data_IF_931178882528
#
_entry.id   IF_931178882528
#
_cell.length_a   1.000
_cell.length_b   1.000
_cell.length_c   1.000
_cell.angle_alpha   90.00
_cell.angle_beta   90.00
_cell.angle_gamma   90.00
#
_symmetry.space_group_name_H-M   'P 1'
#
loop_
_entity.id
_entity.type
_entity.pdbx_description
1 polymer ?
#
# COMPACT_ATOMS: atom_id res chain seq x y z
N UNK A 1 63.15 -49.00 -28.03
CA UNK A 1 62.72 -48.30 -29.18
C UNK A 1 61.12 -48.02 -28.73
N UNK A 2 60.76 -47.18 -27.40
CA UNK A 2 59.65 -46.98 -26.96
C UNK A 2 58.83 -45.77 -27.68
N UNK A 3 57.45 -46.28 -28.04
CA UNK A 3 56.61 -45.49 -28.76
C UNK A 3 55.30 -44.63 -27.10
N UNK A 4 55.66 -43.53 -26.97
CA UNK A 4 54.79 -43.04 -26.22
C UNK A 4 53.47 -42.40 -26.87
N UNK A 5 52.20 -42.34 -26.27
CA UNK A 5 51.17 -42.09 -26.71
C UNK A 5 50.51 -41.36 -25.23
N UNK A 6 50.97 -39.60 -25.62
CA UNK A 6 50.14 -39.02 -24.64
C UNK A 6 48.58 -38.82 -25.01
N UNK A 7 47.60 -39.08 -23.53
CA UNK A 7 46.31 -38.98 -23.11
C UNK A 7 46.01 -37.82 -23.33
N UNK A 8 45.14 -37.46 -24.33
CA UNK A 8 44.44 -36.13 -24.40
C UNK A 8 43.09 -35.85 -23.18
N UNK A 9 43.57 -34.78 -22.51
CA UNK A 9 43.01 -34.15 -20.88
C UNK A 9 41.74 -33.13 -21.64
N UNK A 10 40.55 -33.55 -22.23
CA UNK A 10 39.58 -32.88 -22.52
C UNK A 10 39.21 -32.12 -20.97
N UNK A 11 39.45 -30.72 -21.26
CA UNK A 11 39.13 -29.80 -20.00
C UNK A 11 38.16 -29.57 -20.52
N UNK A 12 37.19 -30.15 -19.95
CA UNK A 12 35.30 -29.75 -20.29
C UNK A 12 35.72 -28.50 -18.46
N UNK A 13 35.75 -27.18 -19.11
CA UNK A 13 35.27 -25.95 -18.65
C UNK A 13 33.97 -26.19 -18.27
N UNK A 14 33.47 -26.76 -16.48
CA UNK A 14 32.26 -26.42 -16.47
C UNK A 14 31.93 -24.60 -16.03
N UNK A 15 31.09 -24.69 -17.14
CA UNK A 15 29.75 -23.20 -17.53
C UNK A 15 29.21 -22.94 -16.23
N UNK A 16 30.05 -22.72 -15.03
CA UNK A 16 29.61 -22.34 -13.88
C UNK A 16 29.43 -20.42 -14.33
N UNK A 17 28.84 -19.57 -14.86
CA UNK A 17 28.82 -18.81 -15.34
C UNK A 17 27.17 -18.76 -14.82
N UNK A 18 27.09 -18.02 -13.60
CA UNK A 18 26.17 -16.96 -12.66
C UNK A 18 24.59 -17.09 -13.74
N UNK A 19 23.76 -17.18 -12.42
CA UNK A 19 22.27 -16.56 -13.01
C UNK A 19 22.53 -15.73 -12.67
N UNK A 20 21.88 -14.81 -13.73
CA UNK A 20 21.92 -13.13 -13.05
C UNK A 20 20.44 -13.25 -12.11
N UNK A 21 21.01 -13.15 -11.22
CA UNK A 21 20.11 -12.99 -9.75
C UNK A 21 19.57 -11.21 -10.09
N UNK A 22 18.84 -11.13 -10.83
CA UNK A 22 18.11 -9.82 -11.27
C UNK A 22 17.98 -9.00 -10.13
N UNK A 23 18.91 -8.06 -9.96
CA UNK A 23 18.82 -6.99 -9.15
C UNK A 23 17.51 -6.29 -8.98
N UNK A 24 16.67 -6.44 -8.31
CA UNK A 24 15.29 -6.05 -8.14
C UNK A 24 15.84 -4.13 -7.77
N UNK A 25 15.34 -3.81 -8.50
CA UNK A 25 15.41 -2.13 -8.87
C UNK A 25 14.59 -1.57 -7.25
N UNK A 26 14.73 -1.09 -6.59
CA UNK A 26 14.08 -0.11 -5.49
C UNK A 26 13.79 1.35 -5.84
N UNK A 27 12.16 2.00 -6.24
CA UNK A 27 12.40 3.26 -5.91
C UNK A 27 11.49 3.95 -4.92
N UNK A 28 12.29 4.94 -4.02
CA UNK A 28 11.46 5.64 -2.89
C UNK A 28 10.63 6.28 -3.99
N UNK A 29 9.75 6.55 -4.00
CA UNK A 29 8.23 7.35 -4.30
C UNK A 29 7.54 8.17 -3.52
N UNK A 30 8.04 9.75 -3.18
CA UNK A 30 7.36 10.19 -2.47
C UNK A 30 8.25 11.83 -2.57
N UNK A 31 7.69 12.98 -2.45
CA UNK A 31 8.48 14.38 -2.10
C UNK A 31 9.07 14.59 -0.79
N UNK A 32 8.34 13.71 0.17
CA UNK A 32 9.04 14.46 1.36
C UNK A 32 10.15 13.76 2.11
N UNK A 33 10.87 14.94 2.45
CA UNK A 33 12.31 15.12 2.10
C UNK A 33 13.03 14.24 3.42
N UNK A 34 12.23 14.42 4.90
CA UNK A 34 12.57 13.46 6.06
C UNK A 34 12.42 11.91 5.33
N UNK A 35 11.05 11.89 4.59
CA UNK A 35 11.04 10.42 5.15
C UNK A 35 11.97 9.82 3.47
N UNK A 36 12.03 10.93 2.94
CA UNK A 36 13.66 10.33 1.81
C UNK A 36 14.37 9.78 2.40
N UNK A 37 15.45 10.71 3.60
CA UNK A 37 16.14 10.39 4.20
C UNK A 37 16.28 9.29 5.09
N UNK A 38 15.28 9.14 5.07
CA UNK A 38 15.17 7.66 6.31
C UNK A 38 14.89 6.63 5.19
N UNK A 39 14.35 6.65 4.02
CA UNK A 39 14.17 5.73 3.36
C UNK A 39 15.74 5.32 2.83
N UNK A 40 16.53 6.19 2.72
CA UNK A 40 17.51 6.13 1.52
C UNK A 40 18.61 5.28 2.71
N UNK A 41 18.35 5.71 3.74
CA UNK A 41 19.35 5.24 4.86
C UNK A 41 19.73 3.99 5.08
N UNK A 42 17.87 3.17 4.73
CA UNK A 42 17.52 1.57 5.10
C UNK A 42 17.86 1.25 4.02
N UNK A 43 17.44 1.84 2.70
CA UNK A 43 17.41 1.12 1.40
C UNK A 43 19.06 1.48 0.75
N UNK A 44 19.99 1.35 1.13
CA UNK A 44 20.87 1.51 0.09
C UNK A 44 21.16 1.41 -1.40
N UNK A 45 21.00 2.21 -2.09
CA UNK A 45 21.01 1.74 -3.72
C UNK A 45 20.01 2.09 -4.16
N UNK A 46 18.30 2.57 -3.38
CA UNK A 46 17.01 3.00 -4.02
C UNK A 46 17.24 4.06 -4.78
N UNK A 47 16.67 4.39 -5.68
CA UNK A 47 16.66 5.29 -6.68
C UNK A 47 14.84 6.50 -6.12
N UNK A 48 15.45 7.57 -5.95
CA UNK A 48 14.30 8.63 -5.33
C UNK A 48 13.93 9.03 -6.38
N UNK A 49 12.38 8.80 -6.36
CA UNK A 49 11.42 9.20 -7.46
C UNK A 49 10.75 10.75 -6.67
N UNK A 50 10.72 11.61 -7.23
CA UNK A 50 9.77 13.01 -6.75
C UNK A 50 8.32 12.67 -7.49
N UNK A 51 7.53 12.01 -7.07
CA UNK A 51 5.60 12.29 -7.96
C UNK A 51 5.37 13.75 -8.72
N UNK A 52 5.38 13.43 -9.90
CA UNK A 52 4.89 14.09 -10.74
C UNK A 52 3.23 14.78 -10.70
N UNK A 53 3.05 15.29 -10.01
CA UNK A 53 1.08 15.61 -9.55
C UNK A 53 0.42 15.74 -11.12
N UNK A 54 1.33 15.93 -11.91
CA UNK A 54 -0.01 16.39 -13.59
C UNK A 54 -0.11 14.81 -13.97
N UNK A 55 0.55 13.84 -13.33
CA UNK A 55 0.51 12.48 -14.01
C UNK A 55 -0.60 11.14 -12.57
N UNK A 56 -0.87 10.40 -13.86
CA UNK A 56 -0.99 9.02 -12.30
C UNK A 56 0.15 8.81 -12.21
N UNK A 57 0.38 8.10 -11.01
CA UNK A 57 0.97 6.94 -10.59
C UNK A 57 1.82 5.91 -11.33
N UNK A 58 0.56 5.39 -11.78
CA UNK A 58 0.34 4.26 -12.27
C UNK A 58 1.33 5.05 -14.11
N UNK A 59 0.62 5.72 -14.81
CA UNK A 59 1.46 6.30 -15.95
C UNK A 59 2.73 6.39 -15.69
N UNK A 60 3.19 6.86 -14.48
CA UNK A 60 4.65 7.41 -14.13
C UNK A 60 5.48 6.18 -14.35
N UNK A 61 4.53 5.88 -13.40
CA UNK A 61 5.98 4.18 -13.02
C UNK A 61 5.91 3.51 -13.87
N UNK A 62 4.49 2.85 -15.05
CA UNK A 62 4.91 2.18 -15.81
C UNK A 62 5.69 2.84 -17.37
N UNK A 63 5.94 3.81 -17.51
CA UNK A 63 5.98 4.40 -18.50
C UNK A 63 8.05 4.47 -18.06
N UNK A 64 8.45 4.01 -16.72
CA UNK A 64 10.27 4.53 -16.47
C UNK A 64 10.80 3.24 -15.69
N UNK A 65 9.57 2.59 -15.60
CA UNK A 65 10.17 1.38 -14.84
C UNK A 65 9.53 -0.36 -15.31
N UNK A 66 9.79 -1.54 -15.43
CA UNK A 66 9.42 -2.24 -15.53
C UNK A 66 8.42 -3.17 -14.27
N UNK A 67 8.21 -4.06 -14.59
CA UNK A 67 7.33 -5.44 -13.41
C UNK A 67 8.79 -5.83 -12.99
N UNK A 68 8.56 -6.27 -11.76
CA UNK A 68 9.57 -6.51 -10.46
C UNK A 68 10.07 -5.55 -9.86
N UNK A 69 9.87 -4.10 -10.47
CA UNK A 69 10.64 -3.19 -9.58
C UNK A 69 10.00 -3.03 -8.58
N UNK A 70 10.90 -2.77 -7.20
CA UNK A 70 9.85 -2.48 -5.97
C UNK A 70 9.57 -0.82 -6.06
N UNK A 71 8.07 -0.52 -5.15
CA UNK A 71 8.25 0.59 -5.23
C UNK A 71 7.69 0.66 -3.24
N UNK A 72 8.76 1.92 -2.88
CA UNK A 72 8.40 2.33 -1.33
C UNK A 72 8.01 4.06 -1.34
N UNK A 73 6.34 4.19 -0.96
CA UNK A 73 6.53 5.57 -1.22
C UNK A 73 5.12 5.60 -0.59
N UNK A 74 4.07 6.86 -0.91
CA UNK A 74 3.04 7.43 -1.03
C UNK A 74 2.32 7.38 -2.50
N UNK A 75 1.46 6.70 -2.99
CA UNK A 75 0.50 7.01 -3.92
C UNK A 75 -0.75 6.49 -3.17
N UNK A 76 -2.00 6.91 -4.19
CA UNK A 76 -3.50 6.35 -3.70
C UNK A 76 -3.80 4.68 -3.94
N UNK A 77 -3.80 4.21 -3.29
CA UNK A 77 -4.57 2.87 -3.33
C UNK A 77 -4.81 2.01 -3.65
N UNK A 78 -6.00 2.44 -4.73
CA UNK A 78 -6.09 2.46 -6.21
C UNK A 78 -5.11 1.93 -7.31
N UNK A 79 -4.11 2.90 -7.13
CA UNK A 79 -3.05 2.92 -8.49
C UNK A 79 -1.79 2.19 -7.68
N UNK A 80 -1.40 1.80 -6.61
CA UNK A 80 -1.01 0.81 -5.89
C UNK A 80 -1.69 -0.46 -6.10
N UNK A 81 -2.86 -0.94 -6.05
CA UNK A 81 -3.07 -2.04 -6.19
C UNK A 81 -3.21 -2.67 -7.86
N UNK A 82 -3.38 -1.73 -9.02
CA UNK A 82 -3.06 -1.71 -10.46
C UNK A 82 -1.62 -2.06 -10.54
N UNK A 83 -1.02 -1.39 -10.00
CA UNK A 83 0.58 -1.81 -10.39
C UNK A 83 0.79 -3.04 -9.78
N UNK A 84 0.36 -3.64 -8.89
CA UNK A 84 0.34 -4.84 -8.13
C UNK A 84 -0.19 -6.40 -9.09
N UNK A 85 -1.03 -5.51 -9.60
CA UNK A 85 -1.74 -6.41 -11.01
C UNK A 85 -0.60 -6.91 -12.30
N UNK A 86 0.13 -5.55 -12.12
CA UNK A 86 0.60 -5.02 -13.63
C UNK A 86 2.52 -5.79 -12.80
N UNK A 87 2.55 -6.82 -11.96
CA UNK A 87 3.84 -7.30 -11.54
C UNK A 87 4.83 -6.12 -10.32
N UNK A 88 4.19 -5.38 -10.62
CA UNK A 88 5.26 -4.32 -9.18
C UNK A 88 4.66 -5.06 -7.47
N UNK A 89 6.10 -4.29 -6.84
CA UNK A 89 6.54 -4.93 -5.73
C UNK A 89 5.74 -3.52 -4.94
N UNK A 90 5.18 -3.46 -4.12
CA UNK A 90 4.26 -2.01 -3.38
C UNK A 90 4.25 -2.30 -1.92
N UNK A 91 5.18 -1.18 -1.47
CA UNK A 91 4.73 -0.84 -0.03
C UNK A 91 4.53 0.55 0.34
N UNK A 92 3.54 0.78 0.55
CA UNK A 92 2.71 1.89 1.20
C UNK A 92 3.58 2.66 2.35
N UNK A 93 3.94 4.09 2.72
CA UNK A 93 4.63 4.44 4.10
C UNK A 93 3.11 5.34 4.21
N UNK A 94 3.36 5.34 5.82
CA UNK A 94 2.58 6.71 6.88
C UNK A 94 3.41 6.51 7.76
N UNK A 95 2.83 7.77 8.48
CA UNK A 95 3.13 7.74 9.77
C UNK A 95 1.93 6.96 11.01
N UNK A 96 2.61 6.17 11.37
CA UNK A 96 1.28 5.50 12.61
C UNK A 96 1.31 7.02 13.62
N UNK A 97 -0.42 7.10 13.64
CA UNK A 97 -0.55 8.12 14.17
C UNK A 97 -0.89 8.03 16.12
N UNK A 98 -0.92 7.02 16.19
CA UNK A 98 -1.25 6.15 17.52
C UNK A 98 0.66 6.44 18.41
N UNK A 99 1.68 5.95 17.62
CA UNK A 99 3.06 6.36 17.92
C UNK A 99 3.74 7.76 17.72
N UNK A 100 2.89 8.37 17.09
CA UNK A 100 3.05 10.07 17.07
C UNK A 100 2.28 11.10 17.98
N UNK A 101 1.22 10.32 18.24
CA UNK A 101 0.88 11.02 19.96
C UNK A 101 1.63 10.55 21.13
N UNK A 102 2.09 9.09 21.39
CA UNK A 102 2.94 8.53 22.29
C UNK A 102 4.17 9.92 22.33
N UNK A 103 4.97 10.06 21.05
CA UNK A 103 6.17 10.06 21.42
C UNK A 103 5.96 12.18 21.80
N UNK A 104 4.61 12.71 20.84
CA UNK A 104 5.07 13.94 21.01
C UNK A 104 3.62 14.34 22.20
N UNK A 105 3.06 13.61 22.98
CA UNK A 105 2.47 14.21 23.84
C UNK A 105 0.95 15.19 23.18
N UNK A 106 0.77 14.97 21.88
CA UNK A 106 -0.17 15.96 21.07
C UNK A 106 -1.30 14.78 20.58
N UNK A 107 -2.36 15.34 20.01
CA UNK A 107 -3.38 14.59 19.20
C UNK A 107 -2.56 14.54 17.63
N UNK A 108 -3.08 13.33 16.87
CA UNK A 108 -2.47 13.35 15.53
C UNK A 108 -2.53 14.31 14.93
N UNK A 109 -1.88 14.74 14.00
CA UNK A 109 -2.57 15.99 12.56
C UNK A 109 -1.98 15.60 11.64
N UNK A 110 -2.44 14.87 10.48
CA UNK A 110 -1.89 14.53 9.24
C UNK A 110 -1.64 15.71 8.85
N UNK A 111 -2.10 17.00 8.87
CA UNK A 111 -1.42 18.25 8.15
C UNK A 111 -0.21 19.16 8.65
N UNK A 112 0.08 18.23 10.36
CA UNK A 112 1.80 19.21 10.60
C UNK A 112 2.71 17.85 9.74
N UNK A 113 3.90 19.58 10.21
CA UNK A 113 4.98 18.17 9.53
C UNK A 113 5.67 18.12 10.87
N UNK A 114 5.98 16.58 11.05
CA UNK A 114 6.41 16.46 12.08
C UNK A 114 8.51 16.55 12.52
N UNK A 115 9.01 16.59 13.22
CA UNK A 115 10.95 16.55 13.32
C UNK A 115 10.84 15.32 12.59
N UNK A 116 12.45 15.17 12.07
CA UNK A 116 12.71 14.07 11.49
C UNK A 116 12.74 12.86 12.61
N UNK A 117 13.18 12.80 13.49
CA UNK A 117 13.01 11.99 15.02
C UNK A 117 12.28 11.28 15.41
N UNK A 118 10.74 11.55 15.14
CA UNK A 118 9.39 11.68 15.19
C UNK A 118 8.90 10.65 14.08
N UNK A 119 9.29 11.43 12.95
CA UNK A 119 8.61 10.60 11.70
C UNK A 119 9.83 8.97 11.98
N UNK A 120 11.32 8.89 12.04
CA UNK A 120 11.84 7.56 11.67
C UNK A 120 10.84 6.87 13.07
N UNK A 121 10.63 7.43 13.82
CA UNK A 121 10.20 6.40 14.85
C UNK A 121 8.73 5.96 14.27
N UNK A 122 8.03 6.77 13.98
CA UNK A 122 6.34 6.52 13.42
C UNK A 122 6.26 6.05 12.05
N UNK A 123 7.34 5.93 11.16
CA UNK A 123 6.97 5.90 9.62
C UNK A 123 7.23 4.12 9.92
N UNK A 124 5.86 3.95 8.95
CA UNK A 124 5.49 1.92 9.10
C UNK A 124 5.48 2.12 7.46
N UNK A 125 5.35 1.16 7.31
CA UNK A 125 5.53 0.71 5.47
C UNK A 125 4.39 -0.46 5.53
N UNK A 126 3.51 -0.27 4.54
CA UNK A 126 2.82 -1.74 4.83
C UNK A 126 2.95 -2.02 2.80
N UNK A 127 3.12 -3.32 3.19
CA UNK A 127 2.94 -4.38 1.94
C UNK A 127 2.06 -4.47 1.46
N UNK A 128 1.51 -4.13 0.22
CA UNK A 128 0.59 -4.93 -0.16
C UNK A 128 0.70 -5.87 -1.09
N UNK A 129 -0.41 -7.24 -0.53
CA UNK A 129 0.61 -8.01 -0.98
C UNK A 129 -0.47 -9.25 -2.27
N UNK A 130 -1.88 -8.57 -2.09
CA UNK A 130 -2.42 -8.75 -3.46
C UNK A 130 -4.07 -7.64 -3.38
N UNK A 131 -4.28 -7.12 -4.16
CA UNK A 131 -5.04 -6.29 -5.04
C UNK A 131 -6.27 -6.71 -5.68
N UNK A 132 -7.21 -7.59 -5.17
CA UNK A 132 -8.53 -7.50 -6.42
C UNK A 132 -9.00 -6.02 -5.91
N UNK A 133 -9.19 -5.32 -7.07
CA UNK A 133 -9.89 -4.21 -7.06
C UNK A 133 -11.30 -3.86 -7.73
N UNK A 134 -12.55 -4.25 -7.19
CA UNK A 134 -13.83 -4.63 -7.56
C UNK A 134 -14.57 -2.84 -7.41
N UNK A 135 -15.22 -2.23 -8.32
CA UNK A 135 -15.88 -1.14 -8.10
C UNK A 135 -17.39 -1.67 -7.85
N UNK A 136 -18.12 -1.57 -6.95
CA UNK A 136 -19.32 -1.61 -6.42
C UNK A 136 -20.30 -0.59 -6.69
N UNK A 137 -21.59 -0.22 -7.45
CA UNK A 137 -22.15 0.41 -6.92
C UNK A 137 -23.07 0.34 -5.11
N UNK A 138 -23.51 1.48 -5.20
CA UNK A 138 -24.07 1.38 -3.24
C UNK A 138 -25.36 -0.15 -3.06
N UNK A 139 -25.41 -0.12 -3.79
CA UNK A 139 -26.90 -1.25 -3.91
C UNK A 139 -25.57 -2.84 -3.90
N UNK A 140 -24.86 -2.90 -4.77
CA UNK A 140 -23.99 -4.12 -4.13
C UNK A 140 -23.14 -4.43 -3.08
N UNK A 141 -22.34 -2.90 -2.91
CA UNK A 141 -21.85 -2.64 -1.59
C UNK A 141 -22.66 -3.24 -0.53
N UNK A 142 -23.85 -2.52 -0.43
CA UNK A 142 -25.03 -2.98 0.78
C UNK A 142 -25.38 -4.61 0.93
N UNK A 143 -25.36 -5.09 -0.55
CA UNK A 143 -25.72 -6.28 -0.15
C UNK A 143 -24.68 -7.23 0.33
N UNK A 144 -23.41 -6.73 0.41
CA UNK A 144 -22.15 -7.48 0.73
C UNK A 144 -21.80 -7.02 2.47
N UNK A 145 -22.77 -6.48 2.62
CA UNK A 145 -22.68 -5.99 4.34
C UNK A 145 -23.71 -6.79 4.77
N UNK A 146 -24.87 -7.76 3.99
CA UNK A 146 -25.81 -8.39 4.90
C UNK A 146 -25.16 -9.34 5.90
N UNK A 147 -25.63 -9.73 6.98
CA UNK A 147 -25.74 -10.40 7.96
C UNK A 147 -23.93 -10.48 8.01
N UNK A 148 -23.59 -9.39 8.49
CA UNK A 148 -22.15 -8.44 8.58
C UNK A 148 -21.49 -8.09 9.76
N UNK A 149 -20.42 -8.19 10.25
CA UNK A 149 -20.25 -7.07 11.14
C UNK A 149 -19.11 -6.38 10.55
N UNK A 150 -19.40 -4.73 10.36
CA UNK A 150 -18.16 -3.75 9.67
C UNK A 150 -18.14 -2.64 10.44
N UNK A 151 -16.87 -2.27 10.25
CA UNK A 151 -15.70 -1.47 10.59
C UNK A 151 -15.67 -0.36 10.09
N UNK A 152 -16.43 1.18 10.54
CA UNK A 152 -16.21 2.16 10.01
C UNK A 152 -15.61 3.14 10.90
N UNK A 153 -14.79 3.07 10.85
CA UNK A 153 -13.84 4.34 11.16
C UNK A 153 -14.54 5.76 11.75
N UNK A 154 -15.02 6.37 10.61
CA UNK A 154 -15.25 7.61 10.60
C UNK A 154 -17.04 7.27 11.18
N UNK A 155 -17.13 8.50 12.13
CA UNK A 155 -18.27 8.66 12.83
C UNK A 155 -19.76 9.08 12.01
N UNK A 156 -19.34 10.16 11.19
CA UNK A 156 -20.34 10.02 10.13
C UNK A 156 -20.72 9.32 8.81
N UNK A 157 -20.05 8.50 8.20
CA UNK A 157 -20.36 7.71 7.50
C UNK A 157 -20.46 6.45 8.36
N UNK A 158 -19.96 6.33 9.59
CA UNK A 158 -21.11 4.81 9.61
C UNK A 158 -22.19 4.89 10.04
N UNK A 159 -22.75 6.57 10.61
CA UNK A 159 -23.95 6.70 10.63
C UNK A 159 -25.13 6.67 9.18
N UNK A 160 -24.21 7.39 8.53
CA UNK A 160 -25.07 7.01 7.31
C UNK A 160 -25.16 5.81 6.33
N UNK A 161 -23.96 5.26 6.17
CA UNK A 161 -24.06 3.49 6.58
C UNK A 161 -24.91 2.97 7.14
N UNK A 162 -25.38 3.12 7.92
CA UNK A 162 -26.35 2.35 9.19
C UNK A 162 -27.98 3.15 8.77
N UNK A 163 -28.20 4.31 8.35
CA UNK A 163 -29.75 4.57 7.47
C UNK A 163 -29.87 3.77 6.41
N UNK A 164 -28.74 4.27 5.52
CA UNK A 164 -29.07 3.21 4.31
C UNK A 164 -28.99 1.79 3.95
N UNK A 165 -28.48 0.94 5.25
CA UNK A 165 -28.71 -0.60 5.15
C UNK A 165 -29.89 -0.35 5.49
N UNK A 166 -30.81 0.28 6.99
CA UNK A 166 -32.20 0.10 7.46
C UNK A 166 -33.17 0.41 6.55
N UNK A 167 -32.40 1.82 5.62
CA UNK A 167 -33.64 1.88 4.53
C UNK A 167 -33.47 0.39 3.41
N UNK A 168 -32.57 -0.05 2.98
CA UNK A 168 -32.61 -1.65 2.46
C UNK A 168 -33.14 -2.80 2.53
N UNK A 169 -33.70 -2.65 4.00
CA UNK A 169 -33.69 -3.68 4.86
C UNK A 169 -32.21 -4.61 4.88
N UNK A 170 -30.98 -3.97 5.04
CA UNK A 170 -30.08 -5.30 5.20
C UNK A 170 -29.51 -5.07 6.50
N UNK A 171 -29.53 -6.22 7.19
CA UNK A 171 -29.56 -6.47 8.57
C UNK A 171 -27.33 -6.53 8.47
N UNK A 172 -27.15 -5.76 8.69
CA UNK A 172 -25.41 -5.02 8.91
C UNK A 172 -24.80 -4.66 10.29
N UNK A 173 -24.45 -4.73 10.81
CA UNK A 173 -23.65 -4.55 12.19
C UNK A 173 -22.39 -3.24 12.06
N UNK A 174 -22.94 -2.19 12.44
CA UNK A 174 -21.90 -0.93 12.19
C UNK A 174 -20.86 -0.71 13.73
N UNK A 175 -19.77 -0.93 13.43
CA UNK A 175 -18.35 -0.94 14.69
C UNK A 175 -17.65 0.10 14.38
N UNK A 176 -17.01 1.09 15.03
CA UNK A 176 -16.18 2.10 15.23
C UNK A 176 -14.68 1.37 15.08
N UNK A 177 -14.57 0.09 15.53
CA UNK A 177 -13.07 -0.46 15.75
C UNK A 177 -13.41 -1.72 15.07
N UNK A 178 -12.09 -2.68 14.62
CA UNK A 178 -11.81 -3.99 14.42
C UNK A 178 -12.02 -5.11 15.66
N UNK A 179 -13.13 -5.46 16.18
CA UNK A 179 -13.38 -6.44 16.76
C UNK A 179 -12.87 -8.17 16.00
N UNK A 180 -12.81 -9.20 16.75
CA UNK A 180 -12.70 -10.51 16.33
C UNK A 180 -13.17 -10.95 14.90
N UNK A 181 -14.84 -10.40 15.36
CA UNK A 181 -15.76 -11.11 14.31
C UNK A 181 -15.83 -9.78 13.50
N UNK A 182 -14.97 -8.73 13.23
CA UNK A 182 -15.46 -8.04 12.22
C UNK A 182 -14.51 -8.62 10.77
N UNK A 183 -15.83 -8.48 9.48
CA UNK A 183 -15.44 -9.01 8.20
C UNK A 183 -15.25 -8.23 7.01
N UNK A 184 -15.40 -6.48 7.30
CA UNK A 184 -15.37 -6.36 6.54
C UNK A 184 -14.65 -4.07 7.14
N UNK A 185 -13.49 -3.95 6.56
CA UNK A 185 -13.23 -2.49 6.62
C UNK A 185 -12.91 -1.48 6.04
N UNK A 186 -13.31 0.03 6.48
CA UNK A 186 -14.01 1.28 6.23
C UNK A 186 -13.39 2.30 6.69
N UNK A 187 -12.09 2.61 6.31
CA UNK A 187 -11.11 2.21 5.05
C UNK A 187 -10.23 0.58 5.24
N UNK A 188 -10.04 -0.05 4.41
CA UNK A 188 -9.16 -1.33 4.57
C UNK A 188 -8.43 -1.10 5.77
N UNK A 189 -7.93 -1.49 6.62
CA UNK A 189 -7.35 -1.91 7.96
C UNK A 189 -6.24 -3.20 7.57
N UNK A 190 -4.79 -3.10 8.16
CA UNK A 190 -3.80 -3.78 7.77
C UNK A 190 -4.24 -5.59 7.95
N UNK A 191 -5.09 -5.84 9.10
CA UNK A 191 -5.38 -6.71 9.30
C UNK A 191 -6.66 -7.50 8.90
N UNK A 192 -6.24 -8.37 7.93
CA UNK A 192 -6.85 -9.33 7.21
C UNK A 192 -8.49 -9.10 7.19
N UNK A 193 -8.68 -8.32 6.40
CA UNK A 193 -10.45 -7.59 6.50
C UNK A 193 -10.51 -7.55 5.02
N UNK A 194 -11.54 -8.25 4.42
CA UNK A 194 -12.17 -7.45 3.23
C UNK A 194 -12.10 -6.14 3.26
N UNK A 195 -11.53 -5.03 2.66
CA UNK A 195 -11.39 -3.97 2.69
C UNK A 195 -12.36 -3.22 1.73
N UNK A 196 -12.90 -2.03 1.97
CA UNK A 196 -14.16 -1.26 0.86
C UNK A 196 -13.11 0.51 1.04
N UNK A 197 -13.12 0.70 0.44
CA UNK A 197 -12.60 2.49 0.29
C UNK A 197 -13.71 2.63 -0.54
N UNK A 198 -14.13 3.83 0.54
CA UNK A 198 -15.38 4.54 -0.08
C UNK A 198 -14.83 5.96 -0.76
N UNK A 199 -14.69 6.27 -1.78
CA UNK A 199 -14.12 7.67 -2.40
C UNK A 199 -15.47 8.21 -2.80
N UNK A 200 -15.66 9.48 -1.91
CA UNK A 200 -16.40 10.70 -2.33
C UNK A 200 -16.18 11.42 -3.30
N UNK A 201 -16.68 11.71 -4.73
CA UNK A 201 -16.32 12.10 -5.84
C UNK A 201 -16.05 13.85 -4.93
N UNK A 202 -14.63 14.67 -4.94
CA UNK A 202 -14.42 15.74 -4.69
C UNK A 202 -14.74 16.54 -5.28
N UNK A 203 -16.11 17.05 -5.19
CA UNK A 203 -16.52 18.73 -5.67
C UNK A 203 -17.11 19.16 -4.27
N UNK A 204 -17.29 20.05 -3.49
CA UNK A 204 -17.77 20.66 -2.58
C UNK A 204 -19.21 20.04 -1.67
N UNK A 205 -18.67 20.96 -0.16
CA UNK A 205 -19.40 20.50 0.69
C UNK A 205 -19.08 19.66 1.68
N UNK A 206 -18.91 19.76 2.84
CA UNK A 206 -19.14 19.43 4.13
C UNK A 206 -20.36 18.31 4.28
N UNK A 207 -20.39 17.25 4.53
CA UNK A 207 -21.12 16.46 5.29
C UNK A 207 -22.02 17.15 6.28
N UNK A 208 -22.18 18.09 5.86
CA UNK A 208 -23.49 18.50 7.47
C UNK A 208 -24.70 18.22 6.97
N UNK A 209 -24.84 17.39 8.45
CA UNK A 209 -26.14 16.22 8.36
C UNK A 209 -27.41 17.22 8.22
N UNK A 210 -28.15 17.74 7.11
CA UNK A 210 -29.56 17.58 6.78
C UNK A 210 -30.29 16.36 6.33
#
# INVERSE_FOLDING_TARGET
MSANTPFSLQKTSKDMSQTEQTKRRVIVYTNHQPTIQILTSVLPGAEVRIPDRSKSPVEEITTRYQPGTTIVGVMPLDSAAELILRGYSIYLTRLDGKKVEEITGRPYNPKEEYPPEVIRQALVVQKINRAEIRYLSVDEMLLMFNKKTIAVFNDVMREALQKLAQERGIEALFTKEGRADVTVGIPPTANRIAGIQISFPGITGRLDAE
#
